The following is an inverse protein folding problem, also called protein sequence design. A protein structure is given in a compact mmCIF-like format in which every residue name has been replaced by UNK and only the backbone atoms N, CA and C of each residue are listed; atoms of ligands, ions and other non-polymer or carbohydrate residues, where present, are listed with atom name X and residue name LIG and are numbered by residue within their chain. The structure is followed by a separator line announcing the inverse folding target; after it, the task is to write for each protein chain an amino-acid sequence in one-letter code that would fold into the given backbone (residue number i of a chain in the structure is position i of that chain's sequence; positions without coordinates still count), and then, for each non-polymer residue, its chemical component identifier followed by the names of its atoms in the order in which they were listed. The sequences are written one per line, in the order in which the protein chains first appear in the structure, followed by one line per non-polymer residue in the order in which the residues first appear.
data_IF_470287227202
#
_entry.id   IF_470287227202
#
_cell.length_a   1.000
_cell.length_b   1.000
_cell.length_c   1.000
_cell.angle_alpha   90.00
_cell.angle_beta   90.00
_cell.angle_gamma   90.00
#
_symmetry.space_group_name_H-M   'P 1'
#
loop_
_entity.id
_entity.type
_entity.pdbx_description
1 polymer ?
#
# COMPACT_ATOMS: atom_id res chain seq x y z
N UNK A 1 13.84 8.62 14.17
CA UNK A 1 13.37 8.31 12.52
C UNK A 1 12.62 6.86 13.42
N UNK A 2 11.38 6.45 13.26
CA UNK A 2 11.08 5.56 14.02
C UNK A 2 10.27 4.75 12.90
N UNK A 3 10.67 3.31 12.42
CA UNK A 3 9.97 2.67 11.75
C UNK A 3 8.56 2.12 12.56
N UNK A 4 7.73 1.37 11.39
CA UNK A 4 6.58 0.81 12.26
C UNK A 4 7.03 0.16 13.25
N UNK A 5 6.06 -0.98 14.37
CA UNK A 5 6.54 -2.26 15.25
C UNK A 5 6.18 -2.70 14.07
N UNK A 6 6.57 -3.97 13.84
CA UNK A 6 6.83 -5.15 12.75
C UNK A 6 5.28 -6.09 13.29
N UNK A 7 5.14 -6.05 14.40
CA UNK A 7 4.07 -6.65 15.03
C UNK A 7 2.64 -5.71 15.47
N UNK A 8 2.49 -4.95 14.86
CA UNK A 8 1.45 -3.64 15.01
C UNK A 8 0.38 -3.88 13.49
N UNK A 9 -0.73 -4.13 14.12
CA UNK A 9 -1.99 -4.47 13.07
C UNK A 9 -1.37 -3.72 11.84
N UNK A 10 -1.86 -4.71 10.76
CA UNK A 10 -1.81 -4.36 8.68
C UNK A 10 -0.46 -3.96 8.59
N UNK A 11 0.75 -4.01 9.01
CA UNK A 11 2.38 -3.54 9.27
C UNK A 11 2.67 -4.38 8.40
N UNK A 12 3.36 -4.43 7.16
CA UNK A 12 3.89 -5.63 6.45
C UNK A 12 5.24 -5.70 5.99
N UNK A 13 6.68 -6.47 6.58
CA UNK A 13 7.57 -6.41 6.68
C UNK A 13 7.98 -7.11 5.05
N UNK A 14 8.50 -6.06 4.45
CA UNK A 14 9.08 -5.93 2.39
C UNK A 14 10.51 -6.51 3.09
N UNK A 15 11.00 -7.93 1.82
CA UNK A 15 12.31 -8.31 1.94
C UNK A 15 13.28 -7.51 2.46
N UNK A 16 13.70 -5.55 2.45
CA UNK A 16 14.97 -5.30 2.80
C UNK A 16 14.85 -5.03 4.17
N UNK A 17 13.62 -4.76 4.98
CA UNK A 17 13.32 -5.21 5.98
C UNK A 17 12.72 -3.78 6.49
N UNK A 18 12.23 -3.20 5.21
CA UNK A 18 11.19 -2.04 5.54
C UNK A 18 10.01 -2.26 5.94
N UNK A 19 9.46 -1.52 6.62
CA UNK A 19 8.03 -1.45 6.96
C UNK A 19 7.18 -0.63 6.88
N UNK A 20 6.21 -1.47 6.11
CA UNK A 20 4.70 -0.17 5.33
C UNK A 20 3.51 -0.61 6.17
N UNK A 21 2.58 0.09 6.52
CA UNK A 21 1.25 -0.03 6.55
C UNK A 21 -0.11 -0.10 5.74
N UNK A 22 -0.25 -1.20 5.77
CA UNK A 22 -1.81 -1.62 4.99
C UNK A 22 -2.70 -1.08 5.60
N UNK A 23 -3.61 0.03 5.49
CA UNK A 23 -4.99 0.42 6.28
C UNK A 23 -6.67 0.60 5.80
N UNK A 24 -7.44 -0.16 6.09
CA UNK A 24 -8.79 0.44 5.63
C UNK A 24 -9.32 1.96 6.44
N UNK A 25 -10.01 2.25 5.33
CA UNK A 25 -10.19 3.69 5.85
C UNK A 25 -11.91 4.11 6.43
N UNK A 26 -12.49 2.97 6.55
CA UNK A 26 -13.51 2.76 7.13
C UNK A 26 -13.85 2.48 8.16
N UNK A 27 -12.30 1.94 8.98
CA UNK A 27 -11.98 1.40 10.06
C UNK A 27 -11.83 2.77 10.81
N UNK A 28 -11.50 2.72 12.40
CA UNK A 28 -11.03 3.68 13.40
C UNK A 28 -9.20 3.70 13.22
N UNK A 29 -8.73 4.81 12.94
CA UNK A 29 -7.50 4.93 13.31
C UNK A 29 -7.16 3.44 14.66
N UNK A 30 -5.95 3.26 14.08
CA UNK A 30 -5.25 2.19 15.15
C UNK A 30 -4.88 2.88 16.16
N UNK A 31 -4.89 2.36 17.23
CA UNK A 31 -3.61 2.91 18.41
C UNK A 31 -2.67 3.07 18.26
N UNK A 32 -1.97 3.84 18.95
CA UNK A 32 -0.15 4.45 18.34
C UNK A 32 0.07 5.43 17.73
N UNK A 33 1.46 5.20 16.88
CA UNK A 33 1.97 6.52 16.30
C UNK A 33 0.79 6.70 15.26
N UNK A 34 1.18 7.65 14.78
CA UNK A 34 0.21 8.39 13.27
C UNK A 34 1.64 7.94 12.11
N UNK A 35 1.06 7.61 10.67
CA UNK A 35 1.72 7.73 9.49
C UNK A 35 2.71 8.90 9.24
N UNK A 36 3.50 9.25 8.72
CA UNK A 36 3.79 10.23 8.61
C UNK A 36 3.73 10.66 7.02
N UNK A 37 3.81 9.90 6.27
CA UNK A 37 3.29 9.74 5.24
C UNK A 37 2.12 9.05 4.94
N UNK A 38 1.12 8.93 3.76
CA UNK A 38 -0.19 8.33 3.77
C UNK A 38 -0.01 8.47 1.91
N UNK A 39 -0.45 7.01 1.03
CA UNK A 39 -0.92 6.72 -0.07
C UNK A 39 -2.82 6.31 0.19
N UNK A 40 -3.42 7.13 -0.27
CA UNK A 40 -5.06 7.20 -0.12
C UNK A 40 -5.39 6.89 -1.40
N UNK A 41 -5.66 5.52 -1.39
CA UNK A 41 -5.84 4.87 -2.75
C UNK A 41 -7.55 5.24 -2.94
N UNK A 42 -7.94 5.75 -3.67
CA UNK A 42 -9.54 6.48 -3.30
C UNK A 42 -9.95 6.84 -4.78
N UNK A 43 -11.26 6.08 -4.81
CA UNK A 43 -11.73 6.65 -6.42
C UNK A 43 -12.37 8.50 -6.03
N UNK A 44 -12.76 8.63 -5.57
CA UNK A 44 -13.07 10.60 -5.27
C UNK A 44 -12.01 10.85 -3.87
N UNK A 45 -11.26 12.30 -3.77
CA UNK A 45 -10.50 12.41 -3.15
C UNK A 45 -11.39 12.45 -1.58
N UNK A 46 -10.13 12.01 -0.83
CA UNK A 46 -10.11 12.39 0.82
C UNK A 46 -10.82 13.35 1.66
N UNK A 47 -10.91 13.54 2.70
CA UNK A 47 -10.85 14.95 3.65
C UNK A 47 -9.84 14.81 3.62
N UNK A 48 -8.81 16.09 3.57
CA UNK A 48 -7.46 16.47 4.10
C UNK A 48 -7.51 15.54 5.50
N UNK A 49 -6.09 15.32 6.32
CA UNK A 49 -5.90 14.64 7.23
C UNK A 49 -4.42 15.62 8.05
N UNK A 50 -4.57 15.22 9.17
CA UNK A 50 -2.83 16.13 9.98
C UNK A 50 -1.69 15.70 9.87
N UNK A 51 -1.46 14.78 8.56
CA UNK A 51 -0.46 14.14 8.22
C UNK A 51 -0.03 14.17 6.48
N UNK A 52 0.92 14.14 6.43
CA UNK A 52 0.97 14.12 5.26
C UNK A 52 0.74 13.04 4.23
N UNK A 53 -0.47 13.44 3.29
CA UNK A 53 -1.00 12.42 2.31
C UNK A 53 -0.91 12.60 0.71
N UNK A 54 -0.48 11.86 -0.41
CA UNK A 54 -0.70 11.83 -1.29
C UNK A 54 -1.98 11.45 -1.89
N UNK A 55 -3.00 11.62 -2.56
CA UNK A 55 -4.31 11.04 -2.95
C UNK A 55 -4.01 10.31 -4.45
N UNK A 56 -4.33 9.51 -5.05
CA UNK A 56 -3.84 8.15 -5.82
C UNK A 56 -5.18 8.20 -6.26
N UNK A 57 -6.06 8.37 -7.70
CA UNK A 57 -7.35 8.37 -7.67
C UNK A 57 -7.48 7.15 -8.56
N UNK A 58 -7.99 5.65 -7.44
CA UNK A 58 -8.38 4.35 -7.49
C UNK A 58 -9.51 4.02 -7.50
N UNK A 59 -10.47 4.14 -8.37
CA UNK A 59 -11.91 3.30 -8.38
C UNK A 59 -11.82 2.08 -7.64
N UNK A 60 -13.43 2.12 -6.74
CA UNK A 60 -13.05 0.70 -6.02
C UNK A 60 -13.23 -1.04 -7.20
N UNK A 61 -12.74 -1.68 -6.37
CA UNK A 61 -12.10 -3.02 -6.99
C UNK A 61 -12.08 -2.72 -8.87
N UNK A 62 -11.09 -1.48 -9.04
CA UNK A 62 -10.57 -1.25 -10.63
C UNK A 62 -9.40 -0.97 -10.13
N UNK A 63 -8.34 -0.62 -11.82
CA UNK A 63 -7.21 -0.36 -11.69
C UNK A 63 -6.62 1.32 -11.05
N UNK A 64 -6.04 1.84 -10.80
CA UNK A 64 -5.19 3.23 -10.81
C UNK A 64 -5.70 3.80 -12.06
N UNK A 65 -6.71 5.08 -12.38
CA UNK A 65 -6.90 6.01 -13.06
C UNK A 65 -6.03 6.38 -13.95
N UNK A 66 -4.56 6.76 -13.74
CA UNK A 66 -3.14 7.56 -14.13
C UNK A 66 -2.92 6.09 -13.70
N UNK A 67 -1.75 5.10 -14.45
CA UNK A 67 -0.82 4.41 -14.20
C UNK A 67 0.27 4.66 -13.76
N UNK A 68 1.15 6.29 -14.40
CA UNK A 68 2.16 6.82 -14.08
C UNK A 68 2.38 7.50 -12.94
N UNK A 69 1.25 7.90 -12.82
CA UNK A 69 1.22 8.79 -11.31
C UNK A 69 0.58 7.68 -10.30
N UNK A 70 0.08 6.62 -10.23
CA UNK A 70 0.33 5.43 -9.43
C UNK A 70 2.21 5.16 -9.01
N UNK A 71 2.09 4.59 -10.57
CA UNK A 71 3.60 4.30 -9.93
C UNK A 71 4.77 5.09 -9.54
N UNK A 72 4.36 6.58 -9.52
CA UNK A 72 5.46 7.38 -8.90
C UNK A 72 4.87 7.51 -7.29
N UNK A 73 3.94 7.65 -7.39
CA UNK A 73 3.41 7.75 -5.29
C UNK A 73 4.14 6.32 -4.99
N UNK A 74 3.70 5.20 -5.86
CA UNK A 74 3.96 4.02 -5.43
C UNK A 74 5.76 3.71 -4.97
N UNK A 75 6.86 4.74 -6.06
CA UNK A 75 8.33 4.61 -5.72
C UNK A 75 8.79 5.08 -4.85
N UNK A 76 7.81 6.50 -4.39
CA UNK A 76 7.71 7.55 -2.78
C UNK A 76 7.70 6.90 -1.79
N UNK A 77 6.66 6.02 -1.84
CA UNK A 77 5.89 5.67 -0.52
C UNK A 77 7.26 4.58 -0.30
N UNK A 78 7.42 4.20 -1.15
CA UNK A 78 8.71 3.02 -0.79
C UNK A 78 10.26 3.88 -0.64
N UNK A 79 10.34 4.94 -1.00
CA UNK A 79 12.04 5.33 -0.77
C UNK A 79 11.78 6.38 0.75
N UNK A 80 10.71 6.30 0.87
CA UNK A 80 10.24 6.79 2.75
C UNK A 80 10.05 6.17 3.50
N UNK A 81 9.88 4.65 3.19
CA UNK A 81 9.73 3.47 4.07
C UNK A 81 11.19 3.30 4.45
N UNK A 82 11.92 3.63 4.31
CA UNK A 82 13.41 3.45 4.86
C UNK A 82 13.77 4.37 5.94
N UNK A 83 12.77 5.41 6.47
CA UNK A 83 13.12 6.23 7.53
C UNK A 83 11.13 6.44 8.56
N UNK A 84 10.55 6.57 7.42
CA UNK A 84 9.27 6.96 7.97
C UNK A 84 8.11 5.72 7.95
N UNK A 85 7.00 6.77 9.02
CA UNK A 85 6.02 5.45 8.91
C UNK A 85 5.19 5.64 7.67
N UNK A 86 5.03 4.94 6.82
CA UNK A 86 4.09 5.27 5.40
C UNK A 86 2.93 4.23 5.56
N UNK A 87 2.23 4.34 5.36
CA UNK A 87 0.97 4.08 5.31
C UNK A 87 0.26 3.91 4.05
N UNK A 88 -0.42 2.86 3.20
CA UNK A 88 -1.05 2.90 1.91
C UNK A 88 -2.45 2.62 2.30
N UNK A 89 -3.68 3.08 2.01
CA UNK A 89 -5.21 3.63 2.45
C UNK A 89 -6.03 3.37 1.41
N UNK A 90 -7.41 2.47 1.43
CA UNK A 90 -8.31 2.53 0.55
C UNK A 90 -9.34 2.27 2.00
N UNK A 91 -10.76 2.06 0.90
CA UNK A 91 -12.01 2.19 1.98
C UNK A 91 -12.07 0.84 2.32
N UNK A 92 -11.17 -0.52 2.05
CA UNK A 92 -11.67 -1.16 2.90
C UNK A 92 -10.10 -2.52 3.09
N UNK A 93 -9.07 -1.91 2.52
CA UNK A 93 -7.44 -2.07 3.14
C UNK A 93 -7.23 -3.58 2.56
N UNK A 94 -7.83 -4.02 1.73
CA UNK A 94 -8.07 -5.27 0.65
C UNK A 94 -7.06 -4.90 -0.45
N UNK A 95 -8.51 -4.55 -1.19
CA UNK A 95 -8.13 -4.78 -3.22
C UNK A 95 -7.13 -3.52 -3.39
N UNK A 96 -7.02 -2.63 -3.29
CA UNK A 96 -6.67 -1.47 -3.57
C UNK A 96 -5.19 -1.38 -2.64
N UNK A 97 -5.53 -1.50 -1.20
CA UNK A 97 -4.40 -1.19 -0.36
C UNK A 97 -3.51 -2.54 -0.84
N UNK A 98 -3.85 -4.15 -0.85
CA UNK A 98 -3.14 -5.07 -0.93
C UNK A 98 -2.33 -5.23 -2.21
N UNK A 99 -2.97 -4.37 -3.77
CA UNK A 99 -2.62 -4.37 -4.91
C UNK A 99 -0.83 -3.18 -4.35
N UNK A 100 -1.54 -2.13 -3.91
CA UNK A 100 -0.20 -1.27 -3.50
C UNK A 100 0.91 -1.95 -3.05
N UNK A 101 0.75 -2.55 -2.23
CA UNK A 101 1.55 -3.37 -1.47
C UNK A 101 2.12 -4.81 -1.85
N UNK A 102 1.54 -5.38 -2.96
CA UNK A 102 2.42 -6.30 -4.19
C UNK A 102 3.27 -5.64 -4.78
N UNK A 103 2.88 -4.08 -4.90
CA UNK A 103 3.71 -3.49 -5.97
C UNK A 103 4.90 -2.82 -5.02
N UNK A 104 4.79 -2.47 -4.01
CA UNK A 104 5.83 -2.03 -2.90
C UNK A 104 6.64 -3.80 -3.22
N UNK A 105 5.99 -4.78 -2.96
CA UNK A 105 7.00 -6.06 -2.98
C UNK A 105 7.82 -6.17 -4.04
N UNK A 106 7.05 -6.00 -5.31
CA UNK A 106 7.92 -5.64 -6.77
C UNK A 106 9.07 -4.52 -6.27
N UNK A 107 9.03 -3.71 -6.15
CA UNK A 107 10.08 -2.35 -6.15
C UNK A 107 11.43 -3.01 -5.03
N UNK A 108 10.42 -3.86 -4.04
CA UNK A 108 11.73 -4.15 -3.16
C UNK A 108 12.32 -5.69 -3.55
N UNK A 109 11.98 -5.91 -4.68
CA UNK A 109 12.72 -7.26 -5.17
C UNK A 109 11.87 -8.94 -5.02
N UNK A 110 10.65 -8.26 -4.51
CA UNK A 110 9.91 -10.05 -5.26
C UNK A 110 9.61 -10.10 -6.11
N UNK A 111 9.78 -10.90 -7.06
CA UNK A 111 9.37 -11.65 -8.73
C UNK A 111 7.89 -11.04 -8.95
N UNK A 112 7.51 -10.11 -9.67
CA UNK A 112 6.11 -9.86 -10.00
C UNK A 112 5.09 -10.74 -10.24
N UNK A 113 5.24 -12.12 -10.42
CA UNK A 113 4.45 -13.28 -10.57
C UNK A 113 4.07 -14.13 -9.12
N UNK A 114 4.81 -13.51 -7.77
CA UNK A 114 4.99 -14.05 -6.51
C UNK A 114 4.35 -13.34 -5.73
N UNK A 115 5.13 -11.61 -6.08
CA UNK A 115 4.01 -10.25 -4.99
C UNK A 115 2.61 -10.72 -4.03
N UNK A 116 1.81 -11.30 -4.87
CA UNK A 116 0.65 -11.72 -4.81
C UNK A 116 0.64 -12.39 -3.61
N UNK A 117 1.10 -13.46 -3.90
CA UNK A 117 1.23 -14.71 -3.05
C UNK A 117 1.63 -13.84 -1.80
N UNK A 118 3.24 -13.37 -2.01
CA UNK A 118 3.60 -12.92 -0.29
C UNK A 118 2.61 -11.63 -0.12
N UNK A 119 2.20 -11.10 -0.45
CA UNK A 119 1.19 -10.30 0.54
C UNK A 119 -0.27 -10.84 1.06
N UNK A 120 -0.12 -12.08 0.09
CA UNK A 120 -1.46 -13.05 0.73
C UNK A 120 -1.38 -13.68 2.17
N UNK A 121 0.12 -14.01 1.66
CA UNK A 121 0.94 -14.67 3.29
C UNK A 121 1.19 -13.60 4.60
N UNK A 122 1.59 -12.25 4.12
CA UNK A 122 2.29 -11.36 5.08
C UNK A 122 1.41 -10.25 5.43
N UNK A 123 0.22 -10.07 4.73
CA UNK A 123 -0.55 -8.79 5.31
C UNK A 123 -1.77 -9.35 6.16
N UNK A 124 -2.35 -10.39 4.26
CA UNK A 124 -3.71 -10.41 4.33
C UNK A 124 -4.33 -11.57 3.14
N UNK A 125 -4.78 -12.79 3.69
CA UNK A 125 -4.99 -13.71 2.97
C UNK A 125 -5.76 -13.00 1.67
N UNK A 126 -7.06 -12.33 2.07
CA UNK A 126 -7.64 -11.51 0.73
C UNK A 126 -7.59 -10.70 -0.14
N UNK A 127 -5.97 -9.94 0.11
CA UNK A 127 -5.48 -9.24 -0.69
C UNK A 127 -5.47 -8.94 -1.79
N UNK A 128 -5.66 -8.06 -2.83
CA UNK A 128 -5.79 -8.61 -4.19
C UNK A 128 -6.66 -8.80 -4.65
N UNK A 129 -8.00 -8.22 -4.93
CA UNK A 129 -9.28 -9.12 -4.90
C UNK A 129 -9.98 -9.43 -6.47
N UNK A 130 -9.01 -8.53 -7.44
CA UNK A 130 -9.75 -9.09 -8.80
C UNK A 130 -8.81 -9.19 -9.37
N UNK A 131 -9.08 -9.81 -10.49
CA UNK A 131 -7.98 -10.49 -11.52
C UNK A 131 -6.90 -9.60 -12.47
N UNK A 132 -7.74 -8.50 -12.58
CA UNK A 132 -7.27 -7.48 -13.25
C UNK A 132 -5.92 -6.46 -12.60
N UNK A 133 -6.60 -6.65 -10.88
CA UNK A 133 -5.62 -6.27 -10.03
C UNK A 133 -4.36 -7.50 -10.19
N UNK A 134 -4.54 -8.76 -9.89
CA UNK A 134 -3.34 -9.59 -9.76
C UNK A 134 -2.13 -9.30 -11.44
N UNK A 135 -2.94 -9.05 -12.33
CA UNK A 135 -2.61 -8.74 -13.70
C UNK A 135 -1.88 -7.36 -13.58
N UNK A 136 -2.08 -6.76 -13.21
CA UNK A 136 -1.49 -5.27 -13.05
C UNK A 136 -0.27 -5.40 -12.22
N UNK A 137 -0.56 -6.01 -11.31
CA UNK A 137 0.84 -6.82 -9.97
C UNK A 137 1.97 -7.38 -11.25
N UNK A 138 1.72 -8.39 -12.36
CA UNK A 138 2.42 -8.82 -12.54
C UNK A 138 2.99 -7.83 -13.68
N UNK A 139 2.46 -7.05 -14.14
CA UNK A 139 3.28 -6.46 -14.87
C UNK A 139 3.91 -5.02 -14.50
N UNK A 140 4.19 -4.92 -13.25
CA UNK A 140 4.66 -3.58 -12.09
C UNK A 140 6.62 -3.79 -12.47
N UNK A 141 7.04 -3.05 -12.75
CA UNK A 141 8.05 -3.00 -12.82
C UNK A 141 9.09 -2.23 -11.48
N UNK A 142 9.97 -2.31 -10.90
CA UNK A 142 11.08 -1.58 -10.31
C UNK A 142 11.52 -0.08 -11.64
#
# INVERSE_FOLDING_TARGET
MAAWNADALGVLALPSGRLVRGRGLRRPLPDGPRPEFALHLLGRRPAPVDWEARWVRWPDFLLPADRADAADALREAWRRATGERVELACGGGRGRTGTALACLAVLDGVPPGEAVAFVRAHYHPGAVETPWQRRYVRGFRA
#
